data_IF_792984015719
#
_entry.id   IF_792984015719
#
_cell.length_a   1.000
_cell.length_b   1.000
_cell.length_c   1.000
_cell.angle_alpha   90.00
_cell.angle_beta   90.00
_cell.angle_gamma   90.00
#
_symmetry.space_group_name_H-M   'P 1'
#
loop_
_entity.id
_entity.type
_entity.pdbx_description
1 polymer ?
#
# COMPACT_ATOMS: atom_id res chain seq x y z
N UNK A 1 16.97 -100.26 -81.76
CA UNK A 1 16.18 -99.38 -82.48
C UNK A 1 15.30 -98.56 -80.91
N UNK A 2 15.28 -97.45 -80.92
CA UNK A 2 15.31 -96.00 -79.86
C UNK A 2 13.95 -96.03 -79.10
N UNK A 3 13.71 -96.14 -78.21
CA UNK A 3 12.69 -96.13 -77.45
C UNK A 3 12.63 -94.30 -76.17
N UNK A 4 12.27 -93.54 -77.02
CA UNK A 4 12.21 -92.16 -76.49
C UNK A 4 11.12 -92.42 -75.01
N UNK A 5 11.87 -92.16 -73.92
CA UNK A 5 11.36 -91.81 -72.56
C UNK A 5 10.66 -90.50 -72.96
N UNK A 6 9.72 -89.76 -72.50
CA UNK A 6 9.25 -88.67 -72.51
C UNK A 6 9.18 -88.90 -71.13
N UNK A 7 9.83 -87.57 -70.48
CA UNK A 7 9.53 -87.35 -68.95
C UNK A 7 8.67 -86.44 -68.77
N UNK A 8 7.87 -86.85 -68.21
CA UNK A 8 6.79 -85.92 -67.70
C UNK A 8 7.02 -84.75 -67.03
N UNK A 9 7.31 -83.85 -67.26
CA UNK A 9 7.64 -82.05 -67.21
C UNK A 9 6.41 -81.73 -65.79
N UNK A 10 5.20 -82.41 -65.53
CA UNK A 10 4.21 -81.22 -64.40
C UNK A 10 4.53 -81.57 -63.40
N UNK A 11 5.24 -82.20 -62.73
CA UNK A 11 5.28 -82.59 -61.22
C UNK A 11 6.19 -81.50 -60.21
N UNK A 12 7.55 -80.95 -61.53
CA UNK A 12 8.40 -79.99 -60.89
C UNK A 12 7.75 -78.99 -60.74
N UNK A 13 6.71 -78.04 -62.51
CA UNK A 13 6.21 -76.75 -62.39
C UNK A 13 5.28 -76.59 -61.35
N UNK A 14 4.23 -78.06 -60.84
CA UNK A 14 3.60 -77.62 -59.43
C UNK A 14 4.60 -77.65 -58.15
N UNK A 15 5.37 -78.11 -58.03
CA UNK A 15 6.13 -77.94 -56.62
C UNK A 15 6.67 -76.36 -56.35
N UNK A 16 7.41 -75.73 -58.12
CA UNK A 16 7.63 -74.51 -57.88
C UNK A 16 6.94 -73.57 -57.94
N UNK A 17 5.20 -74.07 -58.60
CA UNK A 17 4.05 -73.11 -58.79
C UNK A 17 3.73 -72.67 -56.87
N UNK A 18 3.93 -73.88 -56.15
CA UNK A 18 3.40 -73.87 -54.84
C UNK A 18 4.43 -73.28 -54.40
N UNK A 19 5.90 -73.49 -54.03
CA UNK A 19 7.08 -72.54 -53.21
C UNK A 19 6.99 -71.38 -53.51
N UNK A 20 6.65 -70.82 -54.81
CA UNK A 20 6.01 -69.26 -55.42
C UNK A 20 5.24 -68.59 -54.47
N UNK A 21 4.18 -69.62 -54.74
CA UNK A 21 2.84 -68.80 -53.53
C UNK A 21 2.85 -69.38 -52.30
N UNK A 22 3.45 -69.55 -51.49
CA UNK A 22 3.99 -69.95 -50.05
C UNK A 22 4.55 -68.37 -50.07
N UNK A 23 5.78 -68.48 -50.70
CA UNK A 23 6.83 -67.46 -50.40
C UNK A 23 6.04 -66.09 -50.69
N UNK A 24 5.41 -65.86 -51.50
CA UNK A 24 4.28 -64.29 -51.47
C UNK A 24 3.75 -64.56 -50.41
N UNK A 25 3.45 -65.06 -49.86
CA UNK A 25 2.14 -65.38 -49.10
C UNK A 25 2.89 -64.86 -47.73
N UNK A 26 4.38 -65.47 -47.50
CA UNK A 26 5.32 -65.48 -46.52
C UNK A 26 5.25 -63.74 -46.93
N UNK A 27 5.85 -62.71 -47.67
CA UNK A 27 6.03 -62.20 -48.00
C UNK A 27 4.55 -60.63 -47.58
N UNK A 28 3.75 -61.16 -48.10
CA UNK A 28 2.62 -60.52 -47.88
C UNK A 28 2.60 -60.47 -46.45
N UNK A 29 2.15 -61.59 -45.34
CA UNK A 29 1.69 -61.65 -43.61
C UNK A 29 2.98 -61.00 -43.41
N UNK A 30 4.36 -60.76 -43.58
CA UNK A 30 5.37 -60.41 -43.38
C UNK A 30 5.18 -58.66 -43.22
N UNK A 31 5.16 -57.90 -44.50
CA UNK A 31 4.17 -56.86 -44.61
C UNK A 31 3.25 -56.02 -43.89
N UNK A 32 2.22 -57.23 -43.66
CA UNK A 32 1.17 -56.81 -43.00
C UNK A 32 1.45 -56.51 -41.41
N UNK A 33 2.21 -57.73 -41.18
CA UNK A 33 2.75 -57.56 -39.63
C UNK A 33 3.79 -55.88 -39.24
N UNK A 34 4.40 -55.82 -40.34
CA UNK A 34 5.20 -54.65 -39.80
C UNK A 34 4.18 -53.26 -40.02
N UNK A 35 3.30 -53.57 -41.14
CA UNK A 35 2.55 -52.14 -41.48
C UNK A 35 1.58 -52.65 -39.63
N UNK A 36 1.27 -53.60 -39.23
CA UNK A 36 0.68 -53.52 -37.80
C UNK A 36 0.99 -52.89 -36.64
N UNK A 37 2.49 -53.45 -36.80
CA UNK A 37 3.48 -53.04 -35.83
C UNK A 37 3.70 -51.59 -36.09
N UNK A 38 4.01 -51.00 -37.29
CA UNK A 38 3.90 -49.41 -37.17
C UNK A 38 2.52 -48.35 -36.88
N UNK A 39 1.14 -49.05 -36.83
CA UNK A 39 0.26 -48.71 -36.46
C UNK A 39 0.22 -48.31 -34.88
N UNK A 40 0.51 -49.89 -34.66
CA UNK A 40 0.48 -49.49 -32.99
C UNK A 40 1.52 -49.11 -32.53
N UNK A 41 2.77 -48.87 -32.97
CA UNK A 41 3.61 -47.74 -31.93
C UNK A 41 3.18 -46.47 -32.80
N UNK A 42 2.25 -46.37 -34.00
CA UNK A 42 1.81 -44.55 -33.64
C UNK A 42 0.67 -44.32 -33.04
N UNK A 43 0.14 -45.43 -32.72
CA UNK A 43 -1.09 -45.33 -31.66
C UNK A 43 -0.76 -45.30 -30.03
N UNK A 44 0.49 -45.63 -29.94
CA UNK A 44 1.24 -45.60 -28.66
C UNK A 44 1.35 -43.88 -28.24
N UNK A 45 2.48 -43.30 -29.33
CA UNK A 45 2.91 -42.31 -29.30
C UNK A 45 2.05 -41.47 -29.32
N UNK A 46 1.15 -41.01 -29.88
CA UNK A 46 -0.26 -40.32 -30.22
C UNK A 46 -1.04 -40.52 -28.81
N UNK A 47 -1.44 -41.63 -27.71
CA UNK A 47 -1.98 -41.29 -26.24
C UNK A 47 -0.68 -40.92 -25.63
N UNK A 48 1.00 -41.28 -25.49
CA UNK A 48 1.83 -40.40 -25.11
C UNK A 48 1.70 -39.22 -25.03
N UNK A 49 1.77 -38.60 -26.39
CA UNK A 49 1.23 -37.05 -26.75
C UNK A 49 -0.16 -36.49 -25.85
N UNK A 50 -0.75 -37.39 -26.43
CA UNK A 50 -2.67 -36.40 -25.29
C UNK A 50 -2.16 -36.54 -24.07
N UNK A 51 -1.60 -37.70 -23.33
CA UNK A 51 -1.14 -37.38 -21.37
C UNK A 51 -0.66 -35.91 -21.58
N UNK A 52 0.57 -36.27 -22.35
CA UNK A 52 1.62 -34.96 -21.83
C UNK A 52 1.35 -33.06 -21.55
N UNK A 53 0.19 -33.49 -22.87
CA UNK A 53 -1.20 -32.34 -23.23
C UNK A 53 -1.98 -31.83 -21.96
N UNK A 54 -1.95 -33.22 -21.28
CA UNK A 54 -3.12 -33.06 -19.83
C UNK A 54 -1.93 -32.55 -18.48
N UNK A 55 -0.59 -32.27 -18.90
CA UNK A 55 -0.15 -31.75 -17.23
C UNK A 55 0.69 -30.72 -17.35
N UNK A 56 -0.13 -29.95 -18.27
CA UNK A 56 -0.22 -28.05 -18.05
C UNK A 56 -0.58 -27.88 -16.46
N UNK A 57 0.49 -28.12 -15.60
CA UNK A 57 0.34 -27.63 -14.15
C UNK A 57 -0.41 -25.98 -14.08
N UNK A 58 -1.37 -26.07 -13.50
CA UNK A 58 -1.90 -24.77 -13.19
C UNK A 58 -1.01 -23.96 -12.50
N UNK A 59 -0.69 -22.68 -12.77
CA UNK A 59 0.14 -21.85 -12.05
C UNK A 59 -0.39 -21.24 -10.68
N UNK A 60 -0.18 -21.71 -9.67
CA UNK A 60 -1.52 -21.38 -8.39
C UNK A 60 -0.54 -20.77 -7.87
N UNK A 61 -0.93 -18.85 -7.57
CA UNK A 61 -0.12 -18.30 -7.16
C UNK A 61 0.24 -18.35 -5.62
N UNK A 62 0.93 -18.22 -5.36
CA UNK A 62 1.64 -18.51 -4.04
C UNK A 62 0.64 -17.95 -3.14
N UNK A 63 0.36 -18.79 -2.36
CA UNK A 63 -0.22 -18.46 -0.46
C UNK A 63 0.76 -17.26 -0.61
N UNK A 64 0.53 -15.72 -0.43
CA UNK A 64 1.00 -15.16 0.37
C UNK A 64 1.18 -14.92 1.63
N UNK A 65 1.99 -14.31 2.43
CA UNK A 65 2.00 -14.62 4.11
C UNK A 65 0.86 -13.60 4.69
N UNK A 66 0.55 -13.62 5.90
CA UNK A 66 -0.53 -13.18 6.90
C UNK A 66 -0.38 -11.47 6.18
N UNK A 67 -1.62 -10.80 5.77
CA UNK A 67 -1.57 -9.29 5.39
C UNK A 67 -1.11 -8.34 6.50
N UNK A 68 -0.04 -7.81 6.28
CA UNK A 68 0.59 -6.38 7.11
C UNK A 68 -1.02 -5.91 7.93
N UNK A 69 -0.97 -5.47 9.01
CA UNK A 69 -1.99 -4.80 9.64
C UNK A 69 -1.62 -3.56 10.20
N UNK A 70 -0.13 -3.04 10.55
CA UNK A 70 0.47 -2.44 11.40
C UNK A 70 0.66 -1.09 10.64
N UNK A 71 -0.05 0.00 11.15
CA UNK A 71 0.51 1.42 10.23
C UNK A 71 1.89 1.81 10.27
N UNK A 72 1.83 2.96 9.80
CA UNK A 72 3.46 3.57 9.35
C UNK A 72 3.88 4.45 10.49
N UNK A 73 5.20 4.19 11.14
CA UNK A 73 5.99 5.08 12.35
C UNK A 73 6.99 6.05 12.05
N UNK A 74 6.62 7.19 12.17
CA UNK A 74 7.83 8.25 12.22
C UNK A 74 8.84 7.86 13.24
N UNK A 75 9.97 7.16 12.06
CA UNK A 75 11.28 7.11 12.52
C UNK A 75 12.39 8.00 12.97
N UNK A 76 12.40 9.34 12.76
CA UNK A 76 12.90 10.30 12.38
C UNK A 76 12.36 11.79 12.35
N UNK A 77 12.60 12.75 12.88
CA UNK A 77 12.57 14.22 12.07
C UNK A 77 13.48 14.88 11.65
N UNK A 78 13.66 15.98 10.87
CA UNK A 78 14.79 16.77 10.66
C UNK A 78 14.24 17.77 10.69
N UNK A 79 14.69 18.90 11.53
CA UNK A 79 15.23 18.82 12.58
C UNK A 79 14.52 17.62 13.33
N UNK A 80 15.52 17.35 14.31
CA UNK A 80 15.17 16.55 15.79
C UNK A 80 13.73 17.46 16.49
N UNK A 81 13.20 16.75 17.00
CA UNK A 81 11.96 16.94 18.23
C UNK A 81 12.66 17.97 19.41
N UNK A 82 12.48 18.60 19.43
CA UNK A 82 13.02 19.36 20.60
C UNK A 82 14.13 20.75 20.16
N UNK A 83 14.12 20.91 18.84
CA UNK A 83 15.27 21.76 18.38
C UNK A 83 14.86 23.44 18.74
N UNK A 84 16.12 23.71 18.93
CA UNK A 84 16.10 25.22 19.36
C UNK A 84 16.93 25.57 18.52
N UNK A 85 16.87 27.45 18.12
CA UNK A 85 17.48 28.24 17.30
C UNK A 85 17.40 28.03 15.81
N UNK A 86 15.71 27.40 15.77
CA UNK A 86 15.74 26.64 14.32
C UNK A 86 15.89 27.77 13.20
N UNK A 87 16.86 27.51 12.22
CA UNK A 87 16.79 28.64 11.38
C UNK A 87 16.30 28.09 10.22
N UNK A 88 16.26 27.13 9.57
CA UNK A 88 15.75 25.95 8.42
C UNK A 88 14.43 26.87 8.12
N UNK A 89 14.14 25.94 6.76
CA UNK A 89 12.67 26.08 6.35
C UNK A 89 12.19 25.35 5.95
N UNK A 90 12.73 24.06 5.75
CA UNK A 90 12.02 22.43 5.90
C UNK A 90 12.29 22.02 6.90
N UNK A 91 11.23 21.05 7.40
CA UNK A 91 11.02 19.89 8.08
C UNK A 91 10.72 18.60 7.54
N UNK A 92 11.32 17.89 8.15
CA UNK A 92 11.15 16.26 7.41
C UNK A 92 10.49 15.49 8.34
N UNK A 93 9.51 14.59 7.84
CA UNK A 93 9.04 13.61 8.78
C UNK A 93 9.36 12.14 8.08
N UNK A 94 10.61 11.08 8.71
CA UNK A 94 10.65 10.22 8.23
C UNK A 94 10.34 8.79 8.81
N UNK A 95 9.54 7.96 7.86
CA UNK A 95 8.97 7.07 8.10
C UNK A 95 9.40 5.84 8.04
N UNK A 96 9.43 4.76 8.81
CA UNK A 96 9.52 3.27 8.25
C UNK A 96 8.73 2.69 7.31
N UNK A 97 7.75 2.93 6.76
CA UNK A 97 6.94 2.47 5.81
C UNK A 97 6.53 4.07 5.01
N UNK A 98 6.26 3.09 3.57
CA UNK A 98 6.01 4.32 2.91
C UNK A 98 4.39 4.80 2.79
N UNK A 99 3.99 6.41 2.95
CA UNK A 99 2.53 6.69 3.35
C UNK A 99 1.90 6.85 2.27
N UNK A 100 0.74 7.02 2.21
CA UNK A 100 -0.02 7.68 0.81
C UNK A 100 -0.14 8.90 1.29
N UNK A 101 0.20 9.69 0.57
CA UNK A 101 0.56 10.93 0.00
C UNK A 101 -0.35 12.09 0.56
N UNK A 102 -1.67 11.66 0.41
CA UNK A 102 -3.02 12.54 0.35
C UNK A 102 -3.45 12.53 1.31
N UNK A 103 -3.12 11.23 2.52
CA UNK A 103 -3.54 11.05 3.94
C UNK A 103 -2.14 12.23 4.59
N UNK A 104 -0.97 12.07 4.16
CA UNK A 104 -0.16 12.80 4.86
C UNK A 104 -0.31 14.77 4.96
N UNK A 105 -0.82 14.79 3.49
CA UNK A 105 -0.87 15.96 3.58
C UNK A 105 -2.26 16.75 4.11
N UNK A 106 -3.32 15.80 4.45
CA UNK A 106 -4.57 16.22 5.52
C UNK A 106 -4.73 15.93 6.83
N UNK A 107 -3.45 15.31 7.12
CA UNK A 107 -3.29 15.00 8.33
C UNK A 107 -2.24 15.59 9.25
N UNK A 108 -1.48 16.24 8.48
CA UNK A 108 -0.12 17.52 8.98
C UNK A 108 -0.92 18.71 9.45
N UNK A 109 -0.58 19.09 10.46
CA UNK A 109 -1.12 20.34 11.06
C UNK A 109 0.18 21.06 11.80
N UNK A 110 -0.14 22.16 11.78
CA UNK A 110 0.87 23.06 12.59
C UNK A 110 0.66 23.94 12.85
N UNK A 111 1.09 24.96 14.68
CA UNK A 111 0.45 25.45 15.58
C UNK A 111 1.64 25.70 16.36
N UNK A 112 1.31 27.09 16.54
CA UNK A 112 0.09 27.70 15.94
C UNK A 112 -0.12 28.45 14.79
N UNK A 113 -1.16 28.86 14.28
CA UNK A 113 -1.29 29.26 12.65
C UNK A 113 -0.72 30.25 12.69
N UNK A 114 0.40 30.24 11.82
CA UNK A 114 1.56 31.43 11.48
C UNK A 114 0.56 32.36 10.60
N UNK A 115 0.08 31.99 10.00
CA UNK A 115 -0.33 32.41 8.67
C UNK A 115 0.54 32.17 6.82
N UNK A 116 1.59 31.35 7.28
CA UNK A 116 2.56 30.85 6.76
C UNK A 116 2.08 29.69 5.53
N UNK A 117 2.42 30.12 4.16
CA UNK A 117 1.77 28.88 3.39
C UNK A 117 3.28 28.22 3.40
N UNK A 118 2.90 26.99 3.70
CA UNK A 118 4.01 25.73 3.19
C UNK A 118 3.77 24.49 1.97
N UNK A 119 4.62 24.04 1.26
CA UNK A 119 4.37 22.95 0.51
C UNK A 119 4.50 21.71 1.14
N UNK A 120 4.02 20.78 0.49
CA UNK A 120 4.48 19.33 1.05
C UNK A 120 5.04 18.75 -0.09
N UNK A 121 6.00 17.84 -0.24
CA UNK A 121 6.71 17.34 -1.03
C UNK A 121 7.09 15.65 -0.24
N UNK A 122 7.42 14.96 -1.28
CA UNK A 122 7.82 13.65 -0.98
C UNK A 122 9.00 13.39 -1.25
N UNK A 123 9.93 12.53 -0.78
CA UNK A 123 11.06 11.83 -1.11
C UNK A 123 11.11 10.42 -0.03
N UNK A 124 11.47 9.52 -0.80
CA UNK A 124 11.40 7.80 -0.72
C UNK A 124 9.97 7.38 0.27
N UNK A 125 10.54 7.32 1.81
CA UNK A 125 9.33 6.96 2.99
C UNK A 125 9.13 8.20 3.47
N UNK A 126 9.52 9.52 3.36
CA UNK A 126 9.83 11.29 3.84
C UNK A 126 8.52 11.90 3.35
N UNK A 127 7.66 12.26 4.38
CA UNK A 127 7.25 13.61 3.97
C UNK A 127 7.83 14.84 4.80
N UNK A 128 7.94 16.24 3.66
CA UNK A 128 8.75 17.26 3.75
C UNK A 128 7.74 18.24 3.84
N UNK A 129 7.94 19.33 4.51
CA UNK A 129 6.97 20.54 4.76
C UNK A 129 8.30 21.66 4.41
N UNK A 130 8.12 22.34 3.55
CA UNK A 130 9.03 23.96 3.29
C UNK A 130 7.75 24.72 3.50
N UNK A 131 8.18 25.70 4.44
CA UNK A 131 8.35 27.49 4.34
C UNK A 131 8.05 28.12 3.09
N UNK A 132 6.77 28.81 2.58
CA UNK A 132 7.16 29.73 1.74
C UNK A 132 7.86 30.94 1.80
N UNK A 133 7.75 31.55 3.39
CA UNK A 133 8.42 32.76 4.11
C UNK A 133 9.10 32.03 5.24
N UNK A 134 9.97 32.92 5.59
CA UNK A 134 10.91 32.73 6.60
C UNK A 134 9.53 32.59 7.92
N UNK A 135 10.20 31.42 8.88
CA UNK A 135 9.54 31.41 10.32
C UNK A 135 9.42 32.70 11.07
N UNK A 136 8.77 33.00 11.81
CA UNK A 136 8.44 34.10 13.05
C UNK A 136 9.70 34.04 14.22
N UNK A 137 10.76 34.78 14.04
CA UNK A 137 11.73 34.64 15.57
C UNK A 137 11.01 34.85 16.91
N UNK A 138 11.67 33.65 17.51
CA UNK A 138 11.53 33.04 19.03
C UNK A 138 10.38 32.57 19.13
N UNK A 139 9.63 32.15 18.33
CA UNK A 139 8.44 31.30 18.27
C UNK A 139 8.80 29.64 18.34
N UNK A 140 8.16 29.24 19.32
CA UNK A 140 7.56 27.53 19.06
C UNK A 140 6.66 27.26 18.53
N UNK A 141 6.92 26.18 17.26
CA UNK A 141 5.96 25.57 16.12
C UNK A 141 6.08 24.30 16.52
N UNK A 142 4.70 23.85 16.70
CA UNK A 142 4.11 22.52 16.60
C UNK A 142 3.71 21.49 15.04
N UNK A 143 4.37 20.83 15.05
CA UNK A 143 4.20 19.85 13.48
C UNK A 143 3.61 18.75 13.92
N UNK A 144 2.92 18.46 13.43
CA UNK A 144 1.94 17.27 14.35
C UNK A 144 1.12 16.46 12.86
N UNK A 145 1.91 15.15 12.79
CA UNK A 145 1.16 14.01 11.80
C UNK A 145 0.12 13.35 12.63
N UNK A 146 -1.11 13.38 12.22
CA UNK A 146 -2.08 12.43 13.02
C UNK A 146 -2.32 11.26 12.59
N UNK A 147 -3.28 10.59 13.04
CA UNK A 147 -3.18 9.27 13.30
C UNK A 147 -3.82 8.66 12.05
N UNK A 148 -4.63 9.82 11.41
CA UNK A 148 -5.17 8.97 10.04
C UNK A 148 -4.32 9.66 9.11
N UNK A 149 -3.34 9.68 9.36
CA UNK A 149 -1.76 9.32 8.15
C UNK A 149 -1.92 7.99 8.09
N UNK A 150 -2.17 7.20 6.68
CA UNK A 150 -2.15 5.47 6.13
C UNK A 150 -0.84 5.52 5.33
N UNK A 151 -0.53 3.96 5.41
CA UNK A 151 0.63 3.59 4.68
C UNK A 151 -0.14 3.38 3.22
N UNK A 152 0.70 2.51 2.36
CA UNK A 152 -0.01 2.63 1.17
C UNK A 152 -1.40 1.21 1.16
N UNK A 153 -1.35 0.71 1.95
CA UNK A 153 -2.11 -0.49 2.67
C UNK A 153 -3.49 -0.10 3.28
N UNK A 154 -3.39 1.29 3.49
CA UNK A 154 -4.57 1.82 4.58
C UNK A 154 -4.95 1.68 6.20
N UNK A 155 -3.43 1.08 6.40
CA UNK A 155 -3.33 1.06 7.44
C UNK A 155 -2.54 2.37 8.33
N UNK A 156 -3.57 3.06 9.61
CA UNK A 156 -3.51 4.62 10.45
C UNK A 156 -2.17 4.12 10.93
N UNK A 157 -1.99 5.21 11.53
CA UNK A 157 -1.07 5.10 12.30
C UNK A 157 -1.95 5.07 13.70
N UNK A 158 -0.73 4.47 14.68
CA UNK A 158 -1.67 3.93 16.08
C UNK A 158 -1.17 5.18 17.12
N UNK A 159 -0.71 6.39 17.16
CA UNK A 159 -0.31 7.08 17.72
C UNK A 159 -0.28 8.68 16.93
N UNK A 160 -0.43 9.67 16.97
CA UNK A 160 0.24 10.97 16.34
C UNK A 160 1.35 11.38 16.73
N UNK A 161 2.20 11.78 16.02
CA UNK A 161 3.72 12.16 16.02
C UNK A 161 3.67 13.70 15.67
N UNK A 162 4.58 14.28 16.80
CA UNK A 162 4.77 15.48 17.30
C UNK A 162 6.39 16.09 17.08
N UNK A 163 6.11 16.94 16.60
CA UNK A 163 7.69 17.87 16.14
C UNK A 163 7.52 19.29 17.14
N UNK A 164 8.25 19.45 18.08
CA UNK A 164 8.28 20.67 18.38
C UNK A 164 9.77 21.46 18.59
N UNK A 165 9.87 22.84 17.51
CA UNK A 165 11.17 23.08 17.34
C UNK A 165 10.44 25.18 17.43
N UNK A 166 11.88 25.60 18.34
CA UNK A 166 11.60 27.10 18.23
C UNK A 166 12.85 27.64 17.50
N UNK A 167 12.38 28.82 17.03
CA UNK A 167 13.15 29.52 16.26
C UNK A 167 13.83 30.70 16.91
N UNK A 168 13.75 30.33 18.54
CA UNK A 168 14.87 31.21 19.59
C UNK A 168 15.04 30.10 20.41
N UNK A 169 15.92 30.61 21.33
CA UNK A 169 16.59 29.87 22.65
C UNK A 169 15.74 28.63 23.44
N UNK A 170 14.41 28.76 23.66
CA UNK A 170 13.52 28.16 24.55
C UNK A 170 12.27 27.71 23.71
N UNK A 171 11.90 26.63 23.83
CA UNK A 171 10.48 26.15 23.50
C UNK A 171 9.49 26.69 25.20
N UNK A 172 8.29 26.73 24.53
CA UNK A 172 7.24 26.95 25.09
C UNK A 172 6.63 25.69 25.46
N UNK A 173 6.25 25.45 26.79
CA UNK A 173 6.31 24.53 27.54
C UNK A 173 4.29 24.39 28.02
N UNK A 174 3.67 25.65 27.83
CA UNK A 174 2.36 25.83 28.18
C UNK A 174 1.32 25.02 27.63
N UNK A 175 0.46 24.32 28.83
CA UNK A 175 -0.18 23.55 28.42
C UNK A 175 -1.36 23.95 29.03
N UNK A 176 -2.70 23.95 28.25
CA UNK A 176 -4.23 24.23 28.25
C UNK A 176 -4.50 22.88 28.02
N UNK A 177 -5.74 22.43 28.97
CA UNK A 177 -6.81 21.03 28.72
C UNK A 177 -7.72 22.10 29.04
N UNK A 178 -8.75 21.89 28.09
CA UNK A 178 -10.16 21.48 27.89
C UNK A 178 -10.59 20.85 28.06
N UNK A 179 -12.24 20.32 28.61
CA UNK A 179 -12.87 19.69 28.06
C UNK A 179 -14.01 19.87 27.59
N UNK A 180 -14.65 19.28 26.67
CA UNK A 180 -15.96 19.72 25.45
C UNK A 180 -16.86 18.32 26.11
N UNK A 181 -18.62 19.17 26.88
CA UNK A 181 -19.68 18.56 27.09
C UNK A 181 -20.60 18.70 26.59
N UNK A 182 -21.51 17.38 26.26
CA UNK A 182 -22.86 17.68 25.90
C UNK A 182 -23.69 18.81 26.89
N UNK A 183 -24.38 19.52 26.74
CA UNK A 183 -25.46 20.12 27.75
C UNK A 183 -26.59 19.24 28.39
N UNK A 184 -27.29 18.33 28.07
CA UNK A 184 -28.40 17.68 28.59
C UNK A 184 -27.64 16.68 29.08
N UNK A 185 -26.71 15.95 28.55
CA UNK A 185 -26.27 14.48 29.04
C UNK A 185 -24.81 14.91 30.12
N UNK A 186 -24.72 15.85 29.98
CA UNK A 186 -23.35 16.22 30.52
C UNK A 186 -21.82 14.99 30.20
N UNK A 187 -22.35 14.22 29.00
CA UNK A 187 -20.99 13.53 28.18
C UNK A 187 -19.94 14.36 27.97
N UNK A 188 -18.78 13.63 27.86
CA UNK A 188 -17.85 13.89 26.70
C UNK A 188 -18.45 13.75 25.27
N UNK A 189 -18.36 14.95 24.68
CA UNK A 189 -18.34 15.23 23.02
C UNK A 189 -17.12 15.14 22.50
N UNK A 190 -17.15 13.61 21.41
CA UNK A 190 -15.35 13.68 20.78
C UNK A 190 -15.84 13.87 19.43
N UNK A 191 -14.77 14.10 18.90
CA UNK A 191 -14.31 15.01 17.40
C UNK A 191 -14.72 16.74 17.39
N UNK A 192 -15.14 17.30 18.43
CA UNK A 192 -15.51 18.63 18.41
C UNK A 192 -13.75 19.35 17.61
N UNK A 193 -14.22 20.57 17.31
CA UNK A 193 -12.94 21.20 17.03
C UNK A 193 -12.55 22.47 18.29
N UNK A 194 -12.15 22.58 19.04
CA UNK A 194 -12.15 23.57 19.99
C UNK A 194 -10.97 24.18 19.38
N UNK A 195 -11.42 26.00 18.87
CA UNK A 195 -10.15 27.01 19.02
C UNK A 195 -9.69 27.67 20.03
N UNK A 196 -8.50 28.45 20.21
CA UNK A 196 -7.94 29.03 20.85
C UNK A 196 -7.35 30.21 20.31
N UNK A 197 -8.00 31.08 21.15
CA UNK A 197 -7.30 32.64 20.79
C UNK A 197 -6.58 33.18 21.71
N UNK A 198 -5.18 33.82 21.32
CA UNK A 198 -4.42 34.81 22.32
C UNK A 198 -5.34 36.19 22.38
N UNK A 199 -5.17 37.01 23.35
CA UNK A 199 -5.59 38.03 23.85
C UNK A 199 -4.82 38.96 23.60
N UNK A 200 -5.12 40.25 22.85
CA UNK A 200 -6.66 40.50 22.30
C UNK A 200 -7.00 39.70 21.34
N UNK A 201 -8.41 39.41 20.28
CA UNK A 201 -8.18 38.52 19.44
C UNK A 201 -9.55 38.98 19.06
N UNK A 202 -9.51 38.81 17.27
CA UNK A 202 -10.82 39.22 16.95
C UNK A 202 -11.17 37.93 15.94
N UNK A 203 -12.37 37.64 16.59
CA UNK A 203 -13.50 36.34 15.98
C UNK A 203 -13.52 36.14 14.77
N UNK A 204 -13.32 36.85 13.83
CA UNK A 204 -13.36 37.06 12.66
C UNK A 204 -11.61 36.74 11.88
N UNK A 205 -10.78 36.58 12.73
CA UNK A 205 -9.73 36.23 12.69
C UNK A 205 -9.55 34.97 12.65
N UNK A 206 -8.61 34.25 11.68
CA UNK A 206 -8.25 32.71 12.40
C UNK A 206 -7.49 32.10 13.85
N UNK A 207 -8.26 31.43 14.32
CA UNK A 207 -7.33 31.08 16.04
C UNK A 207 -6.02 30.79 15.86
N UNK A 208 -5.25 30.89 16.91
CA UNK A 208 -4.54 30.69 16.73
C UNK A 208 -3.93 29.07 17.09
N UNK A 209 -4.52 28.71 17.55
CA UNK A 209 -4.59 27.29 17.92
C UNK A 209 -5.63 26.51 17.65
N UNK A 210 -5.80 25.16 17.21
CA UNK A 210 -6.68 24.46 16.54
C UNK A 210 -6.56 22.58 17.71
N UNK A 211 -7.48 22.19 18.18
CA UNK A 211 -7.42 21.36 18.52
C UNK A 211 -8.65 20.26 18.68
N UNK A 212 -8.78 18.90 18.25
CA UNK A 212 -9.77 18.45 18.48
C UNK A 212 -10.14 17.06 19.80
N UNK A 213 -11.47 17.07 19.85
CA UNK A 213 -11.22 16.51 21.46
C UNK A 213 -11.49 15.33 21.20
N UNK A 214 -11.08 13.79 21.98
CA UNK A 214 -10.73 12.84 21.82
C UNK A 214 -12.62 12.03 22.63
N UNK A 215 -11.94 10.74 23.05
CA UNK A 215 -13.33 10.17 23.06
C UNK A 215 -14.08 10.49 24.20
N UNK A 216 -13.73 11.24 25.27
CA UNK A 216 -13.80 11.47 26.20
C UNK A 216 -14.53 12.65 26.63
N UNK A 217 -14.18 13.75 25.27
CA UNK A 217 -14.44 14.92 25.26
C UNK A 217 -13.16 15.89 25.14
N UNK A 218 -11.91 15.50 25.46
CA UNK A 218 -10.72 16.33 26.33
C UNK A 218 -10.10 16.41 25.57
N UNK A 219 -9.46 18.07 25.28
CA UNK A 219 -8.60 18.38 24.09
C UNK A 219 -7.49 18.96 24.77
N UNK A 220 -6.43 18.92 24.49
CA UNK A 220 -5.06 19.49 24.94
C UNK A 220 -4.59 20.36 24.04
N UNK A 221 -4.09 20.98 24.36
CA UNK A 221 -3.13 22.22 23.40
C UNK A 221 -1.66 21.91 24.34
N UNK A 222 -0.66 21.77 23.87
CA UNK A 222 0.86 21.69 24.22
C UNK A 222 1.54 23.11 23.56
N UNK A 223 2.76 23.16 24.22
CA UNK A 223 4.00 24.59 23.67
C UNK A 223 3.33 25.83 23.55
N UNK A 224 2.22 26.03 24.59
CA UNK A 224 2.03 27.35 24.65
C UNK A 224 2.75 28.30 25.09
N UNK A 225 2.50 29.19 24.41
CA UNK A 225 3.30 30.31 24.50
C UNK A 225 2.36 31.30 25.39
N UNK A 226 3.44 32.09 26.76
CA UNK A 226 3.03 32.67 28.40
C UNK A 226 1.71 33.53 27.56
N UNK A 227 0.78 33.77 27.84
CA UNK A 227 -0.13 34.83 27.89
C UNK A 227 -1.95 34.76 28.37
N UNK A 228 -2.96 35.07 27.72
CA UNK A 228 -4.12 34.92 28.07
C UNK A 228 -4.77 34.43 26.85
N UNK A 229 -5.72 33.30 27.08
CA UNK A 229 -5.94 33.18 25.74
C UNK A 229 -7.77 32.50 26.40
N UNK A 230 -8.45 32.68 25.41
CA UNK A 230 -10.01 32.36 25.05
C UNK A 230 -10.12 31.07 24.13
N UNK A 231 -11.12 30.51 24.41
CA UNK A 231 -11.31 29.11 24.15
C UNK A 231 -13.14 29.06 23.61
N UNK A 232 -12.99 28.67 22.19
CA UNK A 232 -14.62 28.66 22.00
C UNK A 232 -14.18 27.07 21.03
N UNK A 233 -15.67 26.09 21.58
CA UNK A 233 -15.71 25.26 20.74
C UNK A 233 -16.80 25.44 19.65
N UNK A 234 -16.60 24.87 18.20
CA UNK A 234 -17.25 25.39 17.30
C UNK A 234 -17.97 23.86 16.12
N UNK A 235 -19.02 23.87 15.79
CA UNK A 235 -19.46 22.80 14.80
C UNK A 235 -18.56 23.34 13.69
N UNK A 236 -18.02 23.60 13.18
CA UNK A 236 -16.52 24.20 12.19
C UNK A 236 -17.46 23.08 11.02
N UNK A 237 -18.29 23.41 10.39
CA UNK A 237 -18.39 22.55 9.03
C UNK A 237 -17.49 22.69 8.00
N UNK A 238 -17.12 24.36 7.67
CA UNK A 238 -16.26 24.61 6.64
C UNK A 238 -14.52 24.62 6.55
N UNK A 239 -13.71 24.23 7.97
CA UNK A 239 -12.71 23.77 8.38
C UNK A 239 -11.99 25.11 8.29
N UNK A 240 -12.60 26.29 8.76
CA UNK A 240 -11.95 27.46 7.96
C UNK A 240 -11.24 28.39 9.06
N UNK A 241 -10.82 27.41 10.69
CA UNK A 241 -10.18 27.80 11.56
C UNK A 241 -11.02 29.33 12.14
N UNK A 242 -12.26 29.80 11.40
CA UNK A 242 -12.95 30.88 12.10
C UNK A 242 -14.52 30.45 12.65
N UNK A 243 -14.52 31.43 13.31
CA UNK A 243 -15.70 31.40 14.39
C UNK A 243 -17.03 32.00 13.07
N UNK A 244 -17.81 31.33 12.74
CA UNK A 244 -18.82 31.92 12.17
C UNK A 244 -20.22 32.12 12.84
N UNK A 245 -20.66 33.80 13.29
CA UNK A 245 -21.96 33.78 13.93
C UNK A 245 -22.77 32.96 13.14
N UNK A 246 -23.31 32.71 11.99
CA UNK A 246 -24.57 32.35 11.14
C UNK A 246 -24.72 30.96 11.05
N UNK A 247 -24.35 29.98 11.85
CA UNK A 247 -24.55 28.66 11.98
C UNK A 247 -24.53 28.25 13.79
#
# INVERSE_FOLDING_TARGET
MYGLIRIHFTMFEKMLHQAMQNCIYLMLVMKALYTYSNYFAGLIILAALVFIVKSCATPVAPSGGEPDRTGPVVVSTTPENGTTNFTGREVRFTFDKFVDRNSFRQNVSIEPDLGIEFDISFSRRSGVIEFTNPLPENTTIVIQAGTDVTDTNRNRMDRPHVLALSTGDVLDDGVITARVLDAETGRGESGRRVLLYREPFDLAERANYLAISDTSGTVQFGYISEGTYKAFWLNDVNRNRRWDRER
#
